data_IF_518656438701
#
_entry.id   IF_518656438701
#
_cell.length_a   1.000
_cell.length_b   1.000
_cell.length_c   1.000
_cell.angle_alpha   90.00
_cell.angle_beta   90.00
_cell.angle_gamma   90.00
#
_symmetry.space_group_name_H-M   'P 1'
#
loop_
_entity.id
_entity.type
_entity.pdbx_description
1 polymer ?
#
# COMPACT_ATOMS: atom_id res chain seq x y z
N UNK A 1 3.36 -9.31 -14.17
CA UNK A 1 3.14 -7.44 -14.44
C UNK A 1 4.10 -6.68 -13.85
N UNK A 2 4.43 -5.54 -13.89
CA UNK A 2 5.61 -5.01 -12.85
C UNK A 2 4.88 -3.19 -12.97
N UNK A 3 5.06 -3.18 -12.11
CA UNK A 3 5.13 -1.64 -11.56
C UNK A 3 6.11 -1.15 -10.79
N UNK A 4 6.96 0.12 -11.29
CA UNK A 4 8.02 0.30 -10.45
C UNK A 4 8.48 -1.11 -9.76
N UNK A 5 9.11 -1.20 -9.01
CA UNK A 5 9.56 -2.42 -8.40
C UNK A 5 8.87 -3.59 -7.75
N UNK A 6 7.90 -2.97 -8.15
CA UNK A 6 6.33 -4.47 -7.52
C UNK A 6 6.23 -5.12 -8.67
N UNK A 7 6.30 -6.72 -8.08
CA UNK A 7 5.96 -7.80 -9.29
C UNK A 7 4.55 -8.38 -8.63
N UNK A 8 3.76 -8.40 -9.75
CA UNK A 8 2.80 -9.18 -9.55
C UNK A 8 2.61 -10.66 -10.43
N UNK A 9 2.48 -11.52 -9.47
CA UNK A 9 2.79 -12.98 -9.28
C UNK A 9 1.43 -13.54 -9.51
N UNK A 10 1.72 -15.25 -9.26
CA UNK A 10 0.37 -15.75 -9.17
C UNK A 10 0.15 -15.78 -7.98
N UNK A 11 0.80 -15.49 -7.23
CA UNK A 11 1.01 -16.24 -5.56
C UNK A 11 0.74 -14.97 -4.76
N UNK A 12 0.93 -13.53 -5.24
CA UNK A 12 0.54 -12.26 -4.75
C UNK A 12 1.38 -10.78 -5.72
N UNK A 13 1.80 -10.30 -4.98
CA UNK A 13 2.71 -9.12 -4.89
C UNK A 13 4.10 -9.19 -4.45
N UNK A 14 5.35 -8.69 -5.05
CA UNK A 14 6.24 -8.82 -4.36
C UNK A 14 7.32 -7.70 -4.87
N UNK A 15 7.54 -7.35 -3.95
CA UNK A 15 8.62 -6.38 -3.50
C UNK A 15 9.86 -6.81 -4.48
N UNK A 16 10.60 -6.13 -5.52
CA UNK A 16 12.00 -6.43 -6.22
C UNK A 16 12.62 -5.52 -6.75
N UNK A 17 12.65 -4.53 -5.40
CA UNK A 17 13.81 -2.96 -5.32
C UNK A 17 15.05 -3.44 -4.65
N UNK A 18 15.60 -2.34 -4.97
CA UNK A 18 16.89 -2.77 -4.45
C UNK A 18 17.09 -2.46 -2.95
N UNK A 19 18.26 -3.31 -2.57
CA UNK A 19 17.88 -3.62 -0.97
C UNK A 19 18.15 -5.04 -0.19
N UNK A 20 18.16 -5.58 0.61
CA UNK A 20 17.76 -6.55 1.51
C UNK A 20 16.43 -6.59 1.73
N UNK A 21 15.52 -6.03 1.87
CA UNK A 21 14.60 -5.82 2.39
C UNK A 21 13.26 -6.07 1.28
N UNK A 22 12.43 -6.81 1.99
CA UNK A 22 11.79 -8.34 1.53
C UNK A 22 10.07 -7.51 1.82
N UNK A 23 8.99 -7.63 1.05
CA UNK A 23 8.00 -6.79 1.39
C UNK A 23 7.10 -8.15 0.35
N UNK A 24 5.74 -8.50 0.81
CA UNK A 24 5.00 -9.74 -0.24
C UNK A 24 3.67 -9.64 0.21
N UNK A 25 3.00 -9.48 -0.07
CA UNK A 25 1.29 -9.30 -0.69
C UNK A 25 0.44 -10.49 -0.93
N UNK A 26 0.22 -11.88 -0.37
CA UNK A 26 -0.52 -12.64 -0.62
C UNK A 26 -1.31 -12.86 -1.57
N UNK A 27 -2.13 -13.30 -2.66
CA UNK A 27 -3.07 -13.18 -3.21
C UNK A 27 -4.40 -13.57 -2.33
N UNK A 28 -4.48 -13.95 -1.50
CA UNK A 28 -5.75 -14.82 -0.90
C UNK A 28 -5.55 -13.88 0.68
N UNK A 29 -4.93 -12.76 0.73
CA UNK A 29 -4.71 -11.95 1.46
C UNK A 29 -4.60 -10.68 1.12
N UNK A 30 -4.76 -9.89 -0.38
CA UNK A 30 -4.68 -8.98 -0.99
C UNK A 30 -5.84 -8.21 -0.78
N UNK A 31 -7.01 -8.45 -0.63
CA UNK A 31 -8.07 -7.27 -0.37
C UNK A 31 -8.56 -8.20 0.93
N UNK A 32 -7.42 -8.21 2.03
CA UNK A 32 -7.94 -8.13 3.50
C UNK A 32 -8.13 -7.15 3.85
N UNK A 33 -8.65 -6.04 4.84
CA UNK A 33 -9.66 -5.27 5.18
C UNK A 33 -9.00 -4.79 6.41
N UNK A 34 -8.79 -3.49 7.08
CA UNK A 34 -8.85 -2.90 8.72
C UNK A 34 -9.61 -1.99 8.74
N UNK A 35 -9.35 -1.71 10.11
CA UNK A 35 -10.53 -0.50 10.93
C UNK A 35 -9.09 1.11 10.47
N UNK A 36 -9.84 1.85 9.98
CA UNK A 36 -8.94 3.19 9.44
C UNK A 36 -8.72 3.85 10.71
N UNK A 37 -7.51 5.11 10.67
CA UNK A 37 -7.05 5.37 12.23
C UNK A 37 -8.12 6.28 12.46
N UNK A 38 -8.85 6.98 13.62
CA UNK A 38 -9.51 7.81 14.59
C UNK A 38 -10.57 8.56 13.44
N UNK A 39 -11.30 7.81 12.66
CA UNK A 39 -12.26 8.49 12.12
C UNK A 39 -11.87 8.31 10.18
N UNK A 40 -11.31 7.61 9.33
CA UNK A 40 -10.93 7.03 8.44
C UNK A 40 -12.03 5.63 8.10
N UNK A 41 -12.98 5.47 7.33
CA UNK A 41 -13.35 4.08 7.48
C UNK A 41 -12.41 3.13 7.17
N UNK A 42 -13.13 1.73 7.08
CA UNK A 42 -12.10 0.28 6.59
C UNK A 42 -11.51 0.98 5.58
N UNK A 43 -9.70 0.23 5.38
CA UNK A 43 -9.12 0.40 4.41
C UNK A 43 -8.25 -0.97 4.19
N UNK A 44 -7.62 -0.91 3.49
CA UNK A 44 -6.38 -2.23 2.94
C UNK A 44 -5.72 -1.88 3.84
N UNK A 45 -5.41 -3.26 4.72
CA UNK A 45 -4.60 -3.74 5.33
C UNK A 45 -2.98 -3.54 4.91
N UNK A 46 -2.81 -4.31 3.48
CA UNK A 46 -1.29 -4.19 3.37
C UNK A 46 -0.99 -3.58 2.99
N UNK A 47 -1.80 -2.07 1.81
CA UNK A 47 -1.08 -1.41 1.31
C UNK A 47 -0.75 -0.23 2.95
N UNK A 48 -1.52 -0.09 3.57
CA UNK A 48 -0.63 0.23 4.91
C UNK A 48 -0.02 0.17 5.68
N UNK A 49 0.19 -1.22 5.79
CA UNK A 49 1.26 -2.09 5.75
C UNK A 49 2.44 -1.56 5.75
N UNK A 50 2.68 -1.29 4.20
CA UNK A 50 3.79 -0.83 3.13
C UNK A 50 3.79 0.50 3.56
N UNK A 51 2.70 1.37 3.46
CA UNK A 51 2.99 2.77 3.78
C UNK A 51 3.77 2.66 5.43
N UNK A 52 3.69 1.99 6.41
CA UNK A 52 4.17 1.68 7.59
C UNK A 52 6.27 1.15 7.47
N UNK A 53 6.62 1.29 6.21
CA UNK A 53 7.46 0.55 6.20
C UNK A 53 8.57 2.04 5.31
N UNK A 54 9.42 2.80 6.28
CA UNK A 54 9.95 3.73 5.33
C UNK A 54 11.02 3.92 4.60
N UNK A 55 11.31 2.44 4.47
CA UNK A 55 12.41 2.06 3.66
C UNK A 55 11.70 2.63 1.98
N UNK A 56 10.09 2.50 1.56
CA UNK A 56 9.46 2.61 0.26
C UNK A 56 9.43 4.13 0.36
N UNK A 57 9.61 4.86 -0.80
CA UNK A 57 9.37 5.90 -0.89
C UNK A 57 8.25 6.18 -1.50
N UNK A 58 7.36 7.10 -1.08
CA UNK A 58 6.09 7.46 -1.85
C UNK A 58 6.09 6.68 -3.51
N UNK A 59 7.29 7.03 -4.59
CA UNK A 59 6.93 6.65 -5.15
C UNK A 59 6.40 5.27 -5.63
N UNK A 60 7.36 4.38 -4.87
CA UNK A 60 7.45 2.81 -4.53
C UNK A 60 5.99 2.69 -4.30
N UNK A 61 5.04 3.10 -2.90
CA UNK A 61 3.79 3.28 -2.99
C UNK A 61 2.98 3.26 -3.46
N UNK A 62 3.15 4.61 -4.57
CA UNK A 62 2.13 4.83 -5.68
C UNK A 62 2.00 3.96 -6.60
N UNK A 63 3.15 2.77 -6.77
CA UNK A 63 3.55 1.75 -7.80
C UNK A 63 2.93 0.56 -7.25
N UNK A 64 2.67 0.51 -6.28
CA UNK A 64 1.92 -0.71 -5.53
C UNK A 64 0.52 -0.36 -5.26
N UNK A 65 -0.39 0.63 -5.49
CA UNK A 65 -1.63 1.32 -5.45
C UNK A 65 -2.02 0.73 -7.02
N UNK A 66 -1.29 1.15 -7.88
CA UNK A 66 -1.71 0.30 -9.21
C UNK A 66 -1.26 -1.05 -9.30
N UNK A 67 -0.75 -1.71 -8.82
CA UNK A 67 -0.09 -2.75 -8.99
C UNK A 67 -1.15 -3.38 -8.16
N UNK A 68 -1.76 -3.60 -6.88
CA UNK A 68 -2.65 -3.83 -6.31
C UNK A 68 -4.28 -4.35 -6.98
N UNK A 69 -4.72 -2.33 -7.93
CA UNK A 69 -5.92 -2.44 -8.10
C UNK A 69 -5.54 -3.61 -9.50
N UNK A 70 -4.78 -4.05 -10.60
CA UNK A 70 -4.89 -4.42 -11.24
C UNK A 70 -4.26 -6.17 -10.89
N UNK A 71 -4.14 -6.30 -9.35
CA UNK A 71 -3.79 -8.15 -9.01
C UNK A 71 -5.13 -8.52 -8.37
N UNK A 72 -5.71 -7.17 -8.15
CA UNK A 72 -7.44 -7.81 -7.23
C UNK A 72 -7.96 -8.28 -8.35
N UNK A 73 -7.98 -6.88 -9.59
CA UNK A 73 -8.97 -7.19 -10.93
C UNK A 73 -8.59 -8.89 -11.53
N UNK A 74 -7.08 -9.04 -11.58
CA UNK A 74 -6.47 -10.02 -12.16
C UNK A 74 -6.61 -11.49 -11.23
N UNK A 75 -6.66 -11.65 -10.14
CA UNK A 75 -7.33 -12.63 -9.20
C UNK A 75 -8.77 -12.72 -9.32
N UNK A 76 -9.82 -12.22 -9.54
CA UNK A 76 -11.23 -11.98 -9.30
C UNK A 76 -11.59 -11.80 -8.05
N UNK A 77 -11.04 -10.80 -7.17
CA UNK A 77 -11.37 -10.40 -5.87
C UNK A 77 -12.10 -9.37 -5.81
N UNK A 78 -12.87 -9.93 -4.43
CA UNK A 78 -14.05 -8.26 -4.30
C UNK A 78 -13.72 -7.44 -3.40
N UNK A 79 -12.45 -6.33 -4.35
CA UNK A 79 -12.09 -5.19 -4.64
C UNK A 79 -13.33 -4.48 -3.92
N UNK A 80 -13.33 -3.47 -3.30
CA UNK A 80 -14.06 -2.40 -2.59
C UNK A 80 -13.19 -0.82 -3.41
N UNK A 81 -13.79 -0.44 -4.21
CA UNK A 81 -13.61 0.93 -4.69
C UNK A 81 -13.44 2.07 -3.73
N UNK A 82 -14.84 2.04 -2.32
CA UNK A 82 -14.74 3.04 -1.22
C UNK A 82 -13.75 2.55 -0.43
N UNK A 83 -13.34 1.26 0.08
CA UNK A 83 -12.11 1.00 0.84
C UNK A 83 -10.59 1.90 0.09
N UNK A 84 -11.38 1.23 -1.45
CA UNK A 84 -9.47 1.70 -1.59
C UNK A 84 -9.54 3.39 -1.57
N UNK A 85 -10.77 4.27 -1.90
CA UNK A 85 -10.32 5.83 -1.44
C UNK A 85 -10.01 6.08 -0.12
N UNK A 86 -10.63 5.45 0.78
CA UNK A 86 -10.66 5.56 2.54
C UNK A 86 -8.89 5.04 2.62
N UNK A 87 -8.18 3.68 1.73
CA UNK A 87 -6.98 4.13 2.15
C UNK A 87 -6.11 4.81 1.54
N UNK A 88 -6.30 5.66 0.09
CA UNK A 88 -5.55 6.48 0.19
C UNK A 88 -5.59 7.95 0.61
N UNK A 89 -6.87 8.26 1.02
CA UNK A 89 -6.58 9.16 2.12
C UNK A 89 -5.99 8.92 3.35
N UNK A 90 -5.73 8.30 3.95
CA UNK A 90 -5.17 7.20 4.82
C UNK A 90 -3.42 7.65 4.64
N UNK A 91 -2.92 6.86 3.67
CA UNK A 91 -1.59 6.86 2.93
C UNK A 91 -1.00 8.69 2.80
N UNK A 92 -2.26 9.08 2.41
CA UNK A 92 -1.78 10.78 2.07
C UNK A 92 -1.09 11.57 3.35
N UNK A 93 -2.76 11.41 3.93
CA UNK A 93 -2.72 12.11 5.61
C UNK A 93 -1.42 11.73 6.34
N UNK A 94 -0.84 11.04 6.43
CA UNK A 94 0.60 10.05 6.78
C UNK A 94 1.96 10.41 5.97
N UNK A 95 1.43 11.04 4.71
CA UNK A 95 2.80 11.20 4.08
C UNK A 95 3.11 13.07 4.87
N UNK A 96 2.06 13.27 4.41
CA UNK A 96 1.88 14.82 5.11
C UNK A 96 2.19 15.36 6.22
N UNK A 97 1.81 14.24 7.30
CA UNK A 97 2.17 14.08 8.72
C UNK A 97 3.17 13.82 9.34
N UNK A 98 4.16 13.28 8.10
CA UNK A 98 5.76 12.79 8.45
C UNK A 98 6.77 13.77 7.74
N UNK A 99 5.99 14.80 6.73
CA UNK A 99 6.60 15.68 6.47
C UNK A 99 6.83 16.92 7.26
N UNK A 100 6.05 17.51 8.15
CA UNK A 100 5.62 18.32 9.45
C UNK A 100 6.53 17.96 10.66
N UNK A 101 6.92 16.44 10.89
CA UNK A 101 7.80 16.21 11.67
C UNK A 101 9.20 16.89 12.00
N UNK A 102 9.43 16.79 10.44
CA UNK A 102 11.03 17.09 10.90
C UNK A 102 11.80 18.65 10.59
N UNK A 103 10.72 19.40 11.23
CA UNK A 103 10.81 20.78 11.23
C UNK A 103 10.53 21.67 12.51
N UNK A 104 10.93 21.02 13.71
CA UNK A 104 10.72 21.26 14.73
C UNK A 104 12.31 21.16 15.79
N UNK A 105 13.45 20.60 15.36
CA UNK A 105 14.47 21.00 16.07
C UNK A 105 14.92 22.15 15.54
N UNK A 106 15.25 23.43 16.37
CA UNK A 106 15.97 24.49 16.04
C UNK A 106 16.15 25.16 17.59
#
# INVERSE_FOLDING_TARGET
MKFGNWKVTQDGIVWKGPGYNEFVIPATELVAERPGLLSTPTTYEWIMRATDEHWLTEDDLYDLNYAFVFAAARYGLNFNYETFDNTLEEQYERFDDEDDEDDDDY
#
